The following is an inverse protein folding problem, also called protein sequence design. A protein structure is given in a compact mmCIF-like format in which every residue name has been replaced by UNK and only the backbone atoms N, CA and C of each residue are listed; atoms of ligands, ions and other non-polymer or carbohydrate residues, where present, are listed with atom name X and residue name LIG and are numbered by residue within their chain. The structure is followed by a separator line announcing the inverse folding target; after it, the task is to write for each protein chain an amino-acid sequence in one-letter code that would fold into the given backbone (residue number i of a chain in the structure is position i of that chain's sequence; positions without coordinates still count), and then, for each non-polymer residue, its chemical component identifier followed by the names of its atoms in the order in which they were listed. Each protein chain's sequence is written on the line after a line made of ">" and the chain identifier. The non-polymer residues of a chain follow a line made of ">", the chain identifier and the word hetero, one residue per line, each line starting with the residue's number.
data_IF_354178565136
#
_entry.id   IF_354178565136
#
_cell.length_a   1.000
_cell.length_b   1.000
_cell.length_c   1.000
_cell.angle_alpha   90.00
_cell.angle_beta   90.00
_cell.angle_gamma   90.00
#
_symmetry.space_group_name_H-M   'P 1'
#
loop_
_entity.id
_entity.type
_entity.pdbx_description
1 polymer ?
#
# COMPACT_ATOMS: atom_id res chain seq x y z
N UNK A 1 5.69 23.03 9.07
CA UNK A 1 4.31 22.28 8.91
C UNK A 1 3.74 23.70 9.40
N UNK A 2 2.52 24.13 8.78
CA UNK A 2 1.39 24.86 9.60
C UNK A 2 0.10 24.47 9.35
N UNK A 3 -0.05 23.98 10.79
CA UNK A 3 -1.49 23.24 11.17
C UNK A 3 -2.56 23.83 10.15
N UNK A 4 -3.27 22.83 8.94
CA UNK A 4 -4.69 24.02 8.61
C UNK A 4 -5.59 23.42 9.65
N UNK A 5 -6.59 24.07 9.20
CA UNK A 5 -8.21 23.78 10.65
C UNK A 5 -8.55 22.79 9.81
N UNK A 6 -9.20 21.78 9.30
CA UNK A 6 -9.03 20.48 8.21
C UNK A 6 -8.84 19.48 9.33
N UNK A 7 -7.31 19.61 9.89
CA UNK A 7 -6.61 18.55 10.14
C UNK A 7 -6.78 18.45 11.66
N UNK A 8 -7.32 19.85 12.64
CA UNK A 8 -8.38 19.80 13.74
C UNK A 8 -9.83 19.20 14.06
N UNK A 9 -10.18 18.73 13.06
CA UNK A 9 -11.14 17.93 13.34
C UNK A 9 -11.16 16.68 13.70
N UNK A 10 -11.64 15.93 14.24
CA UNK A 10 -12.21 14.43 14.19
C UNK A 10 -12.68 13.95 13.19
N UNK A 11 -12.03 12.82 12.35
CA UNK A 11 -12.76 11.95 11.24
C UNK A 11 -13.48 10.86 11.93
N UNK A 12 -14.69 11.39 11.78
CA UNK A 12 -16.11 10.80 12.94
C UNK A 12 -16.59 9.42 11.80
N UNK A 13 -15.77 9.40 10.47
CA UNK A 13 -16.11 8.21 9.68
C UNK A 13 -15.15 7.19 10.05
N UNK A 14 -14.13 7.45 10.55
CA UNK A 14 -13.33 6.43 11.31
C UNK A 14 -13.58 6.07 12.46
N UNK A 15 -14.88 6.45 13.32
CA UNK A 15 -15.29 6.04 14.51
C UNK A 15 -15.38 4.53 14.72
N UNK A 16 -16.15 3.72 13.87
CA UNK A 16 -16.67 2.81 13.66
C UNK A 16 -15.59 1.32 13.72
N UNK A 17 -14.18 1.90 13.74
CA UNK A 17 -12.79 0.87 13.99
C UNK A 17 -12.76 1.07 15.62
N UNK A 18 -13.11 1.89 16.48
CA UNK A 18 -12.46 1.81 17.56
C UNK A 18 -13.69 2.11 18.61
N UNK A 19 -15.17 1.54 18.85
CA UNK A 19 -15.81 1.22 19.70
C UNK A 19 -16.48 -0.21 20.15
N UNK A 20 -17.21 -0.24 20.92
CA UNK A 20 -17.41 -1.20 21.86
C UNK A 20 -18.00 -2.17 20.68
N UNK A 21 -18.84 -1.76 19.96
CA UNK A 21 -19.58 -2.94 18.72
C UNK A 21 -18.62 -2.92 17.69
N UNK A 22 -17.37 -2.83 17.67
CA UNK A 22 -16.97 -2.57 15.92
C UNK A 22 -16.70 -3.77 15.02
N UNK A 23 -17.38 -5.04 16.13
CA UNK A 23 -16.97 -6.40 15.59
C UNK A 23 -18.71 -6.18 15.09
N UNK A 24 -19.52 -5.28 15.24
CA UNK A 24 -20.66 -5.36 14.19
C UNK A 24 -20.76 -4.65 13.02
N UNK A 25 -20.27 -3.23 13.21
CA UNK A 25 -20.11 -2.08 12.62
C UNK A 25 -19.00 -2.56 11.13
N UNK A 26 -18.03 -3.27 11.34
CA UNK A 26 -16.68 -3.91 10.07
C UNK A 26 -17.55 -4.97 9.29
N UNK A 27 -18.19 -5.90 9.62
CA UNK A 27 -18.65 -6.44 8.40
C UNK A 27 -19.57 -5.80 7.86
N UNK A 28 -20.68 -5.00 8.49
CA UNK A 28 -21.83 -4.28 8.09
C UNK A 28 -20.51 -2.94 6.75
N UNK A 29 -19.91 -2.69 7.14
CA UNK A 29 -18.87 -1.46 6.13
C UNK A 29 -18.22 -2.41 5.15
N UNK A 30 -17.69 -3.85 5.82
CA UNK A 30 -17.01 -4.64 4.55
C UNK A 30 -18.17 -5.10 3.44
N UNK A 31 -19.18 -5.53 3.94
CA UNK A 31 -20.72 -6.04 3.16
C UNK A 31 -20.57 -4.63 2.26
N UNK A 32 -20.96 -3.97 2.43
CA UNK A 32 -21.07 -2.13 1.89
C UNK A 32 -20.34 -2.37 0.26
N UNK A 33 -18.75 -2.52 1.17
CA UNK A 33 -17.76 -2.88 -0.07
C UNK A 33 -17.25 -3.30 -0.95
N UNK A 34 -17.78 -4.77 -0.63
CA UNK A 34 -17.79 -5.80 -1.27
C UNK A 34 -18.66 -5.49 -2.16
N UNK A 35 -20.55 -5.11 -2.06
CA UNK A 35 -21.37 -5.31 -2.97
C UNK A 35 -20.91 -4.37 -4.07
N UNK A 36 -19.93 -2.59 -3.66
CA UNK A 36 -19.80 -1.56 -4.01
C UNK A 36 -18.76 -2.36 -4.91
N UNK A 37 -17.68 -3.15 -4.60
CA UNK A 37 -16.63 -3.46 -5.49
C UNK A 37 -17.25 -4.53 -6.97
N UNK A 38 -19.24 -4.69 -6.99
CA UNK A 38 -19.79 -5.31 -8.00
C UNK A 38 -20.39 -4.96 -7.98
N UNK A 39 -20.35 -3.07 -8.55
CA UNK A 39 -21.35 -2.68 -9.13
C UNK A 39 -23.02 -2.35 -7.94
N UNK A 40 -22.85 -2.71 -7.10
CA UNK A 40 -24.33 -2.42 -6.49
C UNK A 40 -24.34 -1.72 -5.26
N UNK A 41 -24.60 -0.67 -5.29
CA UNK A 41 -24.35 0.94 -4.88
C UNK A 41 -25.14 0.93 -3.29
N UNK A 42 -26.57 0.18 -3.89
CA UNK A 42 -27.61 0.41 -2.82
C UNK A 42 -27.83 -0.68 -2.12
N UNK A 43 -27.95 -0.99 -1.32
CA UNK A 43 -28.78 -1.69 0.06
C UNK A 43 -29.84 -1.79 0.70
N UNK A 44 -30.78 -2.39 0.73
CA UNK A 44 -31.56 -2.44 1.62
C UNK A 44 -31.11 -3.15 3.25
N UNK A 45 -32.48 -2.62 4.00
CA UNK A 45 -32.03 -3.13 5.72
C UNK A 45 -32.18 -4.69 5.43
N UNK A 46 -33.56 -5.25 5.16
CA UNK A 46 -33.37 -6.76 4.50
C UNK A 46 -31.99 -7.25 4.26
N UNK A 47 -31.64 -6.80 3.05
CA UNK A 47 -30.82 -7.49 2.13
C UNK A 47 -29.52 -7.64 2.93
N UNK A 48 -29.57 -6.86 3.92
CA UNK A 48 -27.66 -6.74 4.98
C UNK A 48 -28.47 -7.38 6.23
N UNK A 49 -29.14 -7.54 6.57
CA UNK A 49 -29.93 -8.25 7.33
C UNK A 49 -29.46 -10.17 7.16
N UNK A 50 -30.12 -10.12 5.85
CA UNK A 50 -29.80 -11.42 5.38
C UNK A 50 -28.70 -11.69 5.44
N UNK A 51 -27.85 -11.23 4.10
CA UNK A 51 -26.45 -11.49 4.44
C UNK A 51 -25.23 -11.67 5.61
N UNK A 52 -25.81 -10.63 6.57
CA UNK A 52 -25.10 -10.92 8.29
C UNK A 52 -24.96 -12.67 8.66
N UNK A 53 -26.81 -12.86 8.17
CA UNK A 53 -27.26 -13.63 8.83
C UNK A 53 -26.30 -14.98 8.60
N UNK A 54 -25.59 -14.88 7.36
CA UNK A 54 -25.14 -16.57 6.68
C UNK A 54 -24.06 -16.98 7.16
N UNK A 55 -23.39 -15.78 8.43
CA UNK A 55 -22.34 -15.92 9.27
C UNK A 55 -22.55 -16.82 10.39
N UNK A 56 -21.92 -17.77 10.61
CA UNK A 56 -22.26 -18.62 11.95
C UNK A 56 -22.16 -17.39 13.58
N UNK A 57 -21.75 -16.41 13.39
CA UNK A 57 -21.06 -15.58 14.36
C UNK A 57 -22.53 -14.17 14.65
N UNK A 58 -23.61 -14.72 13.77
CA UNK A 58 -24.53 -13.34 13.62
C UNK A 58 -25.63 -14.12 13.87
N UNK A 59 -25.77 -15.61 14.25
CA UNK A 59 -26.85 -16.29 14.64
C UNK A 59 -28.15 -15.68 15.76
N UNK A 60 -27.78 -14.57 16.66
CA UNK A 60 -28.27 -14.17 17.21
C UNK A 60 -28.28 -12.33 16.92
N UNK A 61 -28.10 -12.03 15.56
CA UNK A 61 -28.15 -11.01 15.56
C UNK A 61 -29.79 -10.43 15.23
N UNK A 62 -30.45 -9.63 15.66
CA UNK A 62 -31.67 -9.11 15.17
C UNK A 62 -31.77 -7.89 14.36
N UNK A 63 -32.96 -7.92 13.95
CA UNK A 63 -33.60 -7.00 13.30
C UNK A 63 -33.54 -5.64 13.99
N UNK A 64 -33.93 -5.48 14.71
CA UNK A 64 -33.27 -3.66 15.75
C UNK A 64 -32.24 -3.45 16.07
N UNK A 65 -31.32 -4.65 16.25
CA UNK A 65 -29.73 -4.42 16.29
C UNK A 65 -29.21 -3.69 14.81
N UNK A 66 -29.71 -4.70 13.33
CA UNK A 66 -29.54 -3.88 11.90
C UNK A 66 -30.15 -2.52 11.89
N UNK A 67 -31.02 -2.21 12.17
CA UNK A 67 -31.30 -0.96 12.27
C UNK A 67 -30.47 -0.25 13.27
N UNK A 68 -30.51 -0.37 14.57
CA UNK A 68 -29.77 0.63 15.66
C UNK A 68 -28.20 1.15 14.87
N UNK A 69 -27.62 -0.13 14.03
CA UNK A 69 -26.28 -0.52 13.74
C UNK A 69 -25.78 0.89 12.21
N UNK A 70 -26.73 0.33 11.23
CA UNK A 70 -27.20 1.45 10.33
C UNK A 70 -27.32 2.84 10.40
N UNK A 71 -28.44 2.81 11.53
CA UNK A 71 -28.56 4.42 11.94
C UNK A 71 -27.29 4.99 12.29
N UNK A 72 -26.29 4.44 13.35
CA UNK A 72 -25.16 4.48 13.96
C UNK A 72 -24.47 5.08 12.65
N UNK A 73 -24.34 4.07 11.70
CA UNK A 73 -23.28 4.22 10.57
C UNK A 73 -23.58 5.27 9.57
N UNK A 74 -24.60 5.36 9.97
CA UNK A 74 -25.09 6.86 8.89
C UNK A 74 -24.69 8.03 9.79
N UNK A 75 -25.13 8.23 11.08
CA UNK A 75 -24.59 9.74 11.99
C UNK A 75 -23.86 9.78 11.77
N UNK A 76 -22.23 8.79 11.87
CA UNK A 76 -21.03 9.01 11.26
C UNK A 76 -20.48 8.99 10.31
N UNK A 77 -21.36 9.47 9.18
CA UNK A 77 -21.29 9.40 7.90
C UNK A 77 -20.33 8.72 6.63
N UNK A 78 -20.85 7.12 7.19
CA UNK A 78 -19.94 6.19 6.97
C UNK A 78 -21.20 6.02 5.23
N UNK A 79 -22.53 6.09 5.93
CA UNK A 79 -23.57 5.94 4.79
C UNK A 79 -24.65 6.62 4.60
N UNK A 80 -25.10 6.88 3.46
CA UNK A 80 -25.72 7.66 2.78
C UNK A 80 -27.00 6.99 2.80
N UNK A 81 -28.27 7.58 3.31
CA UNK A 81 -29.62 7.08 3.49
C UNK A 81 -30.16 7.79 2.24
N UNK A 82 -31.15 7.21 1.37
CA UNK A 82 -31.97 7.40 0.48
C UNK A 82 -33.51 7.10 0.61
N UNK A 83 -34.58 7.95 0.63
CA UNK A 83 -35.59 7.17 0.88
C UNK A 83 -36.45 6.92 -0.31
N UNK A 84 -36.51 5.37 -0.29
CA UNK A 84 -37.31 5.06 -1.38
C UNK A 84 -39.09 5.64 -1.78
N UNK A 85 -39.47 6.63 -2.74
CA UNK A 85 -40.74 7.24 -2.44
C UNK A 85 -41.63 6.59 -3.48
N UNK A 86 -40.97 5.04 -4.30
CA UNK A 86 -41.33 4.73 -5.44
C UNK A 86 -42.13 3.35 -5.73
N UNK A 87 -42.06 3.02 -4.69
CA UNK A 87 -42.80 1.35 -4.82
C UNK A 87 -44.16 1.55 -3.24
N UNK A 88 -44.92 1.48 -3.45
CA UNK A 88 -46.34 1.81 -2.86
C UNK A 88 -47.24 0.91 -3.86
N UNK A 89 -47.62 -0.11 -3.98
CA UNK A 89 -48.47 -1.08 -4.37
C UNK A 89 -49.87 -1.55 -3.57
N UNK A 90 -49.41 -1.40 -2.47
CA UNK A 90 -50.10 -1.92 -0.89
C UNK A 90 -50.24 -1.21 -0.20
N UNK A 91 -50.78 -1.01 1.07
CA UNK A 91 -51.52 -0.28 2.42
C UNK A 91 -50.47 -0.80 3.38
N UNK A 92 -49.78 -2.09 3.45
CA UNK A 92 -48.94 -2.92 4.24
C UNK A 92 -47.74 -2.50 3.92
N UNK A 93 -47.54 -2.38 2.67
CA UNK A 93 -45.93 -1.53 2.01
C UNK A 93 -45.64 0.07 2.30
N UNK A 94 -46.77 0.84 2.58
CA UNK A 94 -47.32 1.93 3.03
C UNK A 94 -45.88 2.19 4.54
N UNK A 95 -46.37 1.71 5.31
CA UNK A 95 -46.31 1.72 6.63
C UNK A 95 -44.86 1.33 7.03
N UNK A 96 -44.21 0.50 5.66
CA UNK A 96 -42.96 0.51 5.88
C UNK A 96 -41.65 1.32 5.27
N UNK A 97 -41.20 2.35 5.81
CA UNK A 97 -40.39 3.44 5.03
C UNK A 97 -39.62 2.49 4.48
N UNK A 98 -39.19 2.15 3.14
CA UNK A 98 -37.76 1.46 2.37
C UNK A 98 -37.13 2.42 2.44
N UNK A 99 -36.33 2.50 3.57
CA UNK A 99 -34.51 3.30 3.34
C UNK A 99 -33.71 2.50 2.41
N UNK A 100 -32.96 3.26 1.52
CA UNK A 100 -31.85 2.48 0.76
C UNK A 100 -30.75 2.74 1.43
N UNK A 101 -29.18 2.19 1.65
CA UNK A 101 -28.01 2.68 2.35
C UNK A 101 -26.93 2.51 0.64
N UNK A 102 -26.41 3.48 1.26
CA UNK A 102 -25.01 3.37 0.32
C UNK A 102 -24.20 3.91 1.31
N UNK A 103 -22.84 3.40 0.95
CA UNK A 103 -21.37 3.67 1.28
C UNK A 103 -20.69 5.43 0.60
N UNK A 104 -20.66 6.24 1.45
CA UNK A 104 -20.13 6.99 1.10
C UNK A 104 -18.71 7.40 0.85
N UNK A 105 -18.10 8.01 0.21
CA UNK A 105 -17.01 7.98 -0.90
C UNK A 105 -16.14 8.21 0.34
N UNK A 106 -16.02 8.93 1.60
CA UNK A 106 -14.76 9.06 2.73
C UNK A 106 -15.20 7.39 2.95
N UNK A 107 -15.53 7.07 3.50
CA UNK A 107 -16.21 5.14 3.81
C UNK A 107 -15.51 4.38 2.71
N UNK A 108 -15.40 4.67 1.54
CA UNK A 108 -14.80 4.17 0.41
C UNK A 108 -13.14 4.14 0.59
N UNK A 109 -12.66 4.84 0.76
CA UNK A 109 -11.42 5.23 0.77
C UNK A 109 -10.90 4.70 2.54
N UNK A 110 -11.36 4.75 3.48
CA UNK A 110 -11.18 4.29 4.88
C UNK A 110 -11.43 2.69 4.74
N UNK A 111 -12.32 2.12 3.90
CA UNK A 111 -12.43 0.72 3.67
C UNK A 111 -10.98 0.04 3.02
N UNK A 112 -11.26 0.56 2.18
CA UNK A 112 -9.45 0.06 1.20
C UNK A 112 -8.41 0.38 1.85
N UNK A 113 -8.14 1.87 2.63
CA UNK A 113 -7.24 1.61 3.64
C UNK A 113 -6.84 0.66 4.66
N UNK A 114 -8.17 0.30 5.25
CA UNK A 114 -8.55 -1.09 6.07
C UNK A 114 -8.09 -2.52 6.21
N UNK A 115 -8.75 -3.06 4.97
CA UNK A 115 -8.09 -3.88 3.75
C UNK A 115 -6.79 -3.80 3.37
N UNK A 116 -6.29 -2.75 3.30
CA UNK A 116 -5.01 -2.65 2.96
C UNK A 116 -4.31 -3.26 4.28
N UNK A 117 -4.42 -2.61 5.27
CA UNK A 117 -3.92 -2.42 6.52
C UNK A 117 -3.67 -4.15 7.22
N UNK A 118 -5.18 -5.55 7.13
CA UNK A 118 -5.67 -6.54 6.91
C UNK A 118 -4.20 -6.87 6.39
N UNK A 119 -3.98 -6.85 4.88
CA UNK A 119 -3.86 -7.59 3.84
C UNK A 119 -2.34 -7.43 3.67
N UNK A 120 -1.89 -6.44 4.25
CA UNK A 120 -0.13 -5.84 4.44
C UNK A 120 0.82 -6.69 5.15
N UNK A 121 0.35 -7.98 5.74
CA UNK A 121 1.15 -8.70 6.02
C UNK A 121 0.59 -10.31 4.88
N UNK A 122 -0.08 -10.01 4.09
CA UNK A 122 -0.18 -11.45 3.54
C UNK A 122 0.17 -10.97 2.01
N UNK A 123 0.01 -9.78 1.35
CA UNK A 123 0.52 -9.28 0.33
C UNK A 123 2.37 -9.44 0.74
N UNK A 124 2.82 -10.63 0.76
CA UNK A 124 4.28 -10.00 1.60
C UNK A 124 5.27 -9.49 0.04
N UNK A 125 5.90 -8.08 0.92
CA UNK A 125 6.56 -7.11 0.04
C UNK A 125 7.53 -8.05 -0.80
N UNK A 126 7.61 -7.38 -2.64
CA UNK A 126 8.64 -8.34 -3.19
C UNK A 126 9.47 -7.02 -3.66
N UNK A 127 10.57 -7.72 -3.70
CA UNK A 127 11.67 -6.89 -3.76
C UNK A 127 11.88 -7.70 -5.92
N UNK A 128 11.23 -6.21 -6.26
CA UNK A 128 11.11 -6.72 -7.79
C UNK A 128 12.53 -6.03 -8.72
N UNK A 129 13.23 -6.83 -8.71
CA UNK A 129 14.44 -6.20 -9.72
C UNK A 129 14.38 -5.90 -10.86
N UNK A 130 13.59 -6.39 -11.59
CA UNK A 130 12.36 -5.29 -12.79
C UNK A 130 11.95 -3.92 -12.37
N UNK A 131 12.12 -3.73 -11.15
CA UNK A 131 11.99 -2.08 -11.31
C UNK A 131 13.12 -1.03 -11.54
N UNK A 132 14.36 -1.50 -10.89
CA UNK A 132 15.20 -1.15 -11.27
C UNK A 132 15.72 -0.68 -12.53
N UNK A 133 15.61 -1.65 -13.70
CA UNK A 133 15.91 -2.08 -14.75
C UNK A 133 15.06 -0.79 -15.53
N UNK A 134 13.64 -0.64 -15.16
CA UNK A 134 12.70 -0.07 -15.36
C UNK A 134 13.18 1.34 -15.66
N UNK A 135 13.29 1.76 -13.86
CA UNK A 135 13.61 3.18 -13.75
C UNK A 135 15.26 3.57 -14.32
N UNK A 136 16.02 3.15 -14.80
CA UNK A 136 17.03 3.37 -15.53
C UNK A 136 16.52 3.89 -16.83
N UNK A 137 16.38 2.44 -17.52
CA UNK A 137 15.48 2.84 -18.86
C UNK A 137 14.70 4.08 -19.21
N UNK A 138 13.45 4.43 -18.28
CA UNK A 138 13.18 5.51 -17.82
C UNK A 138 14.18 7.14 -17.90
N UNK A 139 15.15 7.14 -17.16
CA UNK A 139 15.99 7.76 -16.82
C UNK A 139 16.66 8.08 -18.26
N UNK A 140 17.20 7.04 -18.83
CA UNK A 140 18.02 6.97 -20.19
C UNK A 140 17.04 7.71 -21.40
N UNK A 141 15.74 7.92 -21.25
CA UNK A 141 14.91 8.40 -21.87
C UNK A 141 14.73 10.31 -22.00
N UNK A 142 15.00 10.85 -20.90
CA UNK A 142 14.94 11.60 -20.06
C UNK A 142 15.57 13.38 -21.57
N UNK A 143 16.43 13.30 -22.34
CA UNK A 143 16.76 13.77 -23.40
C UNK A 143 15.40 14.03 -24.14
N UNK A 144 15.29 12.21 -25.26
CA UNK A 144 13.87 12.32 -25.71
C UNK A 144 12.93 12.90 -25.31
N UNK A 145 12.37 12.66 -23.98
CA UNK A 145 11.22 12.84 -23.73
C UNK A 145 11.02 13.65 -23.46
N UNK A 146 11.83 14.61 -23.38
CA UNK A 146 11.99 16.66 -22.79
C UNK A 146 11.76 16.95 -24.48
N UNK A 147 11.51 16.22 -25.76
CA UNK A 147 11.10 16.98 -27.35
C UNK A 147 10.02 16.42 -27.54
N UNK A 148 9.46 15.31 -26.42
CA UNK A 148 7.38 14.65 -26.95
C UNK A 148 6.23 15.78 -26.63
N UNK A 149 4.89 14.96 -27.00
CA UNK A 149 4.18 15.80 -27.16
C UNK A 149 4.30 15.79 -25.12
N UNK A 150 2.96 16.73 -24.80
CA UNK A 150 3.00 16.93 -23.55
C UNK A 150 2.28 15.65 -22.48
N UNK A 151 0.90 15.12 -23.50
CA UNK A 151 0.46 14.01 -23.13
C UNK A 151 1.42 12.51 -22.85
N UNK A 152 2.38 12.55 -23.23
CA UNK A 152 3.09 11.59 -23.64
C UNK A 152 4.16 11.83 -22.73
N UNK A 153 4.96 13.12 -22.41
CA UNK A 153 5.52 13.62 -21.14
C UNK A 153 5.01 13.43 -19.94
N UNK A 154 3.82 13.55 -19.14
CA UNK A 154 3.10 13.49 -18.76
C UNK A 154 3.28 11.67 -17.72
N UNK A 155 2.37 11.61 -19.16
CA UNK A 155 2.40 10.05 -18.71
C UNK A 155 3.86 9.06 -18.49
N UNK A 156 4.71 9.32 -19.30
CA UNK A 156 6.16 8.82 -18.78
C UNK A 156 6.54 9.40 -17.06
N UNK A 157 6.61 10.61 -17.08
CA UNK A 157 6.89 11.03 -15.88
C UNK A 157 6.05 10.58 -14.76
N UNK A 158 4.92 10.43 -14.92
CA UNK A 158 4.25 9.59 -13.66
C UNK A 158 4.42 8.27 -13.79
N UNK A 159 4.82 7.35 -15.17
CA UNK A 159 5.47 6.19 -14.42
C UNK A 159 6.43 5.90 -14.17
N UNK A 160 6.90 6.92 -14.27
CA UNK A 160 8.46 6.94 -13.40
C UNK A 160 8.58 7.15 -12.02
N UNK A 161 7.93 8.38 -12.08
CA UNK A 161 7.71 8.32 -9.95
C UNK A 161 6.71 7.67 -9.21
N UNK A 162 5.80 6.37 -10.19
CA UNK A 162 5.57 5.32 -9.67
C UNK A 162 6.09 4.11 -9.17
N UNK A 163 7.20 4.08 -10.63
CA UNK A 163 8.29 2.62 -9.87
C UNK A 163 8.67 3.42 -8.92
N UNK A 164 9.49 4.67 -8.89
CA UNK A 164 10.35 5.11 -8.09
C UNK A 164 9.72 5.19 -6.37
N UNK A 165 8.52 5.37 -6.03
CA UNK A 165 7.80 5.54 -5.17
C UNK A 165 7.52 3.76 -5.13
N UNK A 166 7.03 2.73 -6.13
CA UNK A 166 7.20 1.24 -5.39
C UNK A 166 8.52 0.81 -4.70
N UNK A 167 9.47 0.80 -5.45
CA UNK A 167 10.60 0.72 -5.26
C UNK A 167 11.49 0.91 -3.79
N UNK A 168 10.87 2.18 -3.25
CA UNK A 168 11.34 3.03 -1.97
C UNK A 168 10.00 2.03 -1.06
N UNK A 169 9.18 1.96 -1.67
CA UNK A 169 7.93 1.59 -0.31
C UNK A 169 8.06 0.05 -0.34
N UNK A 170 8.34 -1.05 -1.53
CA UNK A 170 8.56 -2.42 -1.55
C UNK A 170 9.86 -2.62 -0.62
N UNK A 171 11.04 -1.77 -0.87
CA UNK A 171 11.74 -2.15 -0.11
C UNK A 171 11.84 -1.74 1.47
N UNK A 172 11.23 -0.95 1.97
CA UNK A 172 11.20 -0.38 3.41
C UNK A 172 10.22 -1.27 3.91
N UNK A 173 8.94 -1.50 2.94
CA UNK A 173 8.49 -2.63 4.17
C UNK A 173 9.00 -4.24 3.99
N UNK A 174 10.02 -4.77 2.92
CA UNK A 174 10.18 -5.83 2.74
C UNK A 174 11.70 -6.05 3.97
N UNK A 175 12.15 -4.60 4.55
CA UNK A 175 13.56 -4.86 5.13
C UNK A 175 12.59 -5.07 6.55
N UNK A 176 11.62 -4.59 6.69
CA UNK A 176 10.37 -4.67 7.87
C UNK A 176 10.30 -5.98 8.27
N UNK A 177 9.59 -6.12 7.20
CA UNK A 177 9.15 -7.72 7.05
C UNK A 177 10.17 -8.73 7.61
N UNK A 178 11.28 -9.05 7.02
CA UNK A 178 12.42 -9.56 6.62
C UNK A 178 13.05 -9.66 8.73
N UNK A 179 13.05 -8.45 9.28
CA UNK A 179 13.50 -8.26 10.57
C UNK A 179 12.87 -8.22 11.67
N UNK A 180 11.68 -8.88 11.35
CA UNK A 180 10.64 -8.86 12.30
C UNK A 180 10.47 -9.94 13.32
N UNK A 181 10.03 -9.86 14.62
CA UNK A 181 10.13 -11.34 15.52
C UNK A 181 9.59 -12.60 14.84
N UNK A 182 8.15 -12.24 13.83
CA UNK A 182 7.53 -13.24 13.44
C UNK A 182 8.22 -14.18 12.16
N UNK A 183 9.32 -13.24 11.20
CA UNK A 183 10.29 -14.05 10.66
C UNK A 183 11.24 -14.36 11.43
N UNK A 184 11.36 -14.18 12.74
CA UNK A 184 12.57 -15.11 13.78
C UNK A 184 11.70 -15.87 14.33
N UNK A 185 10.41 -16.10 14.17
CA UNK A 185 9.83 -17.27 14.91
C UNK A 185 9.43 -18.59 13.86
N UNK A 186 9.70 -18.02 12.82
CA UNK A 186 9.61 -18.82 11.22
C UNK A 186 10.93 -19.53 10.84
N UNK A 187 11.74 -18.89 11.12
CA UNK A 187 13.03 -19.57 11.66
C UNK A 187 13.37 -20.42 12.44
N UNK A 188 12.76 -20.56 13.13
CA UNK A 188 12.85 -21.85 14.12
C UNK A 188 12.22 -22.81 13.72
N UNK A 189 11.42 -22.99 12.96
CA UNK A 189 10.51 -24.05 12.36
C UNK A 189 11.29 -25.39 11.24
N UNK A 190 11.34 -25.97 11.07
CA UNK A 190 11.65 -26.94 10.27
C UNK A 190 11.41 -26.92 9.02
N UNK A 191 10.36 -26.11 8.50
CA UNK A 191 9.75 -25.61 7.15
C UNK A 191 10.87 -24.81 6.39
N UNK A 192 11.74 -23.69 7.05
CA UNK A 192 12.78 -22.82 6.30
C UNK A 192 13.62 -23.78 5.57
N UNK A 193 13.94 -25.08 6.07
CA UNK A 193 15.02 -25.14 5.03
C UNK A 193 14.77 -25.44 3.93
N UNK A 194 13.94 -25.67 3.30
CA UNK A 194 13.59 -25.76 1.90
C UNK A 194 13.25 -24.58 0.85
N UNK A 195 13.09 -23.39 2.45
CA UNK A 195 12.69 -22.00 1.63
C UNK A 195 13.75 -20.79 1.70
N UNK A 196 15.01 -21.55 2.91
CA UNK A 196 15.86 -20.65 2.64
C UNK A 196 16.88 -20.71 1.57
N UNK A 197 16.60 -21.55 0.49
CA UNK A 197 18.13 -21.41 -0.30
C UNK A 197 17.29 -20.55 -1.94
N UNK A 198 15.60 -21.01 -2.05
CA UNK A 198 14.92 -19.49 -2.75
C UNK A 198 15.14 -18.37 -1.94
N UNK A 199 15.18 -17.93 -0.82
CA UNK A 199 15.23 -16.96 -0.22
C UNK A 199 16.48 -15.81 -0.41
N UNK A 200 17.45 -16.98 -0.32
CA UNK A 200 18.77 -16.57 -0.37
C UNK A 200 19.60 -16.04 -2.01
N UNK A 201 19.00 -17.41 -2.77
CA UNK A 201 19.03 -16.66 -4.03
C UNK A 201 18.17 -15.52 -4.54
N UNK A 202 16.94 -15.20 -3.97
CA UNK A 202 16.50 -14.23 -4.53
C UNK A 202 16.93 -12.53 -3.63
N UNK A 203 17.54 -13.14 -2.63
CA UNK A 203 17.96 -11.57 -1.79
C UNK A 203 19.79 -11.17 -2.68
N UNK A 204 20.15 -12.62 -3.19
CA UNK A 204 21.66 -12.22 -4.03
C UNK A 204 21.35 -12.27 -5.46
N UNK A 205 19.75 -12.42 -5.76
CA UNK A 205 19.67 -11.85 -7.49
C UNK A 205 19.66 -10.42 -7.10
N UNK A 206 18.44 -9.81 -5.86
CA UNK A 206 18.03 -8.58 -5.31
C UNK A 206 19.56 -7.83 -5.68
N UNK A 207 20.27 -8.08 -4.92
CA UNK A 207 21.42 -7.14 -4.07
C UNK A 207 22.23 -7.12 -5.46
N UNK A 208 22.50 -8.45 -6.25
CA UNK A 208 23.30 -8.02 -7.79
C UNK A 208 22.44 -6.81 -8.61
N UNK A 209 21.22 -7.31 -8.66
CA UNK A 209 20.51 -6.24 -9.57
C UNK A 209 21.13 -4.44 -9.46
N UNK A 210 20.14 -4.41 -8.00
CA UNK A 210 20.57 -3.20 -6.99
C UNK A 210 22.42 -2.50 -7.56
N UNK A 211 23.12 -3.33 -7.24
CA UNK A 211 24.41 -3.17 -7.66
C UNK A 211 24.56 -2.47 -9.17
N UNK A 212 24.51 -3.63 -10.44
CA UNK A 212 24.90 -3.29 -11.55
C UNK A 212 23.92 -2.14 -11.85
N UNK A 213 22.34 -1.68 -11.37
CA UNK A 213 21.65 -1.28 -11.61
C UNK A 213 21.85 0.74 -11.35
N UNK A 214 22.28 0.73 -9.67
CA UNK A 214 22.66 1.94 -9.13
C UNK A 214 23.86 2.55 -9.78
N UNK A 215 24.85 2.13 -9.91
CA UNK A 215 26.52 2.15 -11.30
C UNK A 215 25.55 2.65 -12.27
N UNK A 216 24.62 2.54 -12.75
CA UNK A 216 24.12 3.04 -14.26
C UNK A 216 23.41 4.14 -14.27
N UNK A 217 22.53 4.04 -12.98
CA UNK A 217 22.08 5.08 -12.83
C UNK A 217 22.66 6.56 -12.14
N UNK A 218 23.25 6.12 -11.25
CA UNK A 218 24.26 7.54 -10.95
C UNK A 218 24.99 7.91 -12.32
N UNK A 219 25.54 7.23 -13.10
CA UNK A 219 25.63 7.42 -14.11
C UNK A 219 25.10 8.41 -15.39
N UNK A 220 23.97 7.86 -15.76
CA UNK A 220 22.72 8.39 -16.21
C UNK A 220 22.60 9.79 -16.19
N UNK A 221 22.15 9.72 -14.17
CA UNK A 221 21.75 11.20 -13.80
C UNK A 221 22.83 12.17 -13.57
N UNK A 222 24.58 11.82 -13.23
CA UNK A 222 24.90 12.84 -13.36
C UNK A 222 25.58 13.38 -14.79
N UNK A 223 24.80 11.94 -16.22
CA UNK A 223 24.99 13.17 -17.36
C UNK A 223 23.99 13.83 -17.87
N UNK A 224 23.00 13.88 -17.29
CA UNK A 224 21.86 14.60 -17.62
C UNK A 224 21.63 16.00 -17.49
N UNK A 225 21.67 16.68 -18.74
CA UNK A 225 21.66 18.06 -18.85
C UNK A 225 20.46 18.72 -18.04
N UNK A 226 20.82 19.45 -17.35
CA UNK A 226 19.75 20.03 -16.01
C UNK A 226 19.45 21.00 -16.90
N UNK A 227 19.26 21.57 -17.60
CA UNK A 227 18.67 22.59 -18.73
C UNK A 227 16.85 21.62 -19.40
N UNK A 228 17.34 20.66 -19.51
CA UNK A 228 16.27 18.72 -20.31
C UNK A 228 15.23 19.03 -18.55
N UNK A 229 15.91 18.75 -17.91
CA UNK A 229 15.16 18.31 -16.98
C UNK A 229 14.26 19.65 -16.29
N UNK A 230 14.89 20.89 -16.29
CA UNK A 230 14.15 22.08 -15.95
C UNK A 230 12.79 22.20 -16.80
N UNK A 231 13.19 21.97 -18.24
CA UNK A 231 12.22 21.85 -19.23
C UNK A 231 11.15 20.79 -19.20
N UNK A 232 11.05 19.58 -18.23
CA UNK A 232 10.40 19.03 -18.45
C UNK A 232 9.49 19.11 -17.09
N UNK A 233 10.36 19.39 -15.89
CA UNK A 233 9.42 19.89 -15.00
C UNK A 233 8.23 20.85 -15.09
N UNK A 234 8.97 21.87 -16.01
CA UNK A 234 7.72 23.32 -16.53
C UNK A 234 6.97 22.43 -16.72
N UNK A 235 7.09 22.04 -18.39
CA UNK A 235 6.12 21.44 -18.91
C UNK A 235 4.90 20.42 -18.15
N UNK A 236 5.53 19.82 -17.85
CA UNK A 236 4.61 18.62 -16.63
C UNK A 236 3.99 19.40 -15.41
N UNK A 237 4.23 20.34 -15.30
CA UNK A 237 4.24 21.70 -13.82
C UNK A 237 2.37 22.11 -15.12
N UNK A 238 2.70 22.92 -15.80
CA UNK A 238 1.89 23.40 -16.96
C UNK A 238 0.40 22.35 -17.37
N UNK A 239 0.93 20.93 -17.78
CA UNK A 239 0.20 20.23 -17.86
C UNK A 239 -1.20 19.89 -16.90
N UNK A 240 -0.30 19.74 -15.48
CA UNK A 240 -1.16 19.29 -14.35
C UNK A 240 -2.23 20.30 -13.88
N UNK A 241 -1.56 21.73 -14.33
CA UNK A 241 -2.41 22.92 -14.19
C UNK A 241 -3.95 22.72 -14.47
N UNK A 242 -3.25 22.32 -16.49
CA UNK A 242 -4.43 22.68 -17.34
C UNK A 242 -5.25 21.59 -17.12
N UNK A 243 -5.17 20.64 -16.41
CA UNK A 243 -6.46 19.33 -15.96
C UNK A 243 -7.57 20.35 -15.18
N UNK A 244 -8.80 20.28 -15.76
CA UNK A 244 -9.95 20.76 -14.64
C UNK A 244 -10.32 19.91 -13.80
N UNK A 245 -9.80 20.80 -12.70
CA UNK A 245 -10.47 20.34 -11.15
C UNK A 245 -11.48 20.99 -11.07
N UNK A 246 -13.01 19.91 -10.58
CA UNK A 246 -14.23 20.77 -9.81
C UNK A 246 -13.76 20.37 -8.35
N UNK A 247 -13.45 22.46 -7.85
CA UNK A 247 -13.74 22.52 -6.49
C UNK A 247 -12.17 22.59 -5.57
N UNK A 248 -11.21 22.83 -6.50
CA UNK A 248 -9.79 22.72 -6.05
C UNK A 248 -8.82 23.72 -6.52
N UNK A 249 -9.55 25.17 -6.10
CA UNK A 249 -7.49 26.19 -6.41
C UNK A 249 -6.28 25.21 -5.68
N UNK A 250 -5.93 24.71 -6.90
CA UNK A 250 -4.18 24.35 -6.62
C UNK A 250 -3.40 25.82 -7.01
N UNK A 251 -2.69 26.46 -5.95
CA UNK A 251 -1.80 27.22 -6.93
C UNK A 251 -0.56 26.54 -7.81
N UNK A 252 0.23 26.98 -8.71
CA UNK A 252 0.42 26.12 -9.28
C UNK A 252 2.38 25.84 -8.88
N UNK A 253 2.64 27.05 -8.03
CA UNK A 253 3.72 27.01 -7.44
C UNK A 253 3.95 25.71 -6.67
N UNK A 254 2.72 25.21 -5.77
CA UNK A 254 2.50 24.42 -4.99
C UNK A 254 2.79 22.90 -6.01
N UNK A 255 2.56 23.28 -7.37
CA UNK A 255 2.43 21.80 -7.89
C UNK A 255 3.60 21.30 -8.56
N UNK A 256 4.42 22.71 -9.03
CA UNK A 256 5.93 23.07 -9.01
C UNK A 256 6.95 22.59 -8.01
N UNK A 257 6.61 22.87 -6.57
CA UNK A 257 7.31 22.08 -5.55
C UNK A 257 7.25 20.92 -5.39
N UNK A 258 5.55 20.16 -5.63
CA UNK A 258 5.88 19.23 -5.21
C UNK A 258 6.66 18.24 -6.31
N UNK A 259 6.81 18.55 -7.81
CA UNK A 259 7.28 17.98 -8.85
C UNK A 259 8.28 17.85 -8.95
N UNK A 260 9.15 19.06 -8.66
CA UNK A 260 10.29 19.24 -8.31
C UNK A 260 10.58 18.34 -6.97
N UNK A 261 9.93 18.30 -5.92
CA UNK A 261 10.82 17.61 -4.84
C UNK A 261 10.89 16.62 -5.00
N UNK A 262 9.72 15.57 -5.68
CA UNK A 262 10.21 14.01 -6.35
C UNK A 262 11.27 13.75 -7.10
N UNK A 263 11.62 14.88 -8.15
CA UNK A 263 13.01 14.56 -8.94
C UNK A 263 13.92 15.14 -7.71
N UNK A 264 13.75 15.58 -6.75
CA UNK A 264 15.08 15.59 -6.29
C UNK A 264 15.62 14.67 -5.23
N UNK A 265 14.07 14.07 -5.00
CA UNK A 265 14.14 12.57 -3.74
C UNK A 265 14.70 11.40 -4.71
N UNK A 266 14.35 11.45 -5.83
CA UNK A 266 15.08 10.54 -7.18
C UNK A 266 16.49 11.00 -6.95
N UNK A 267 16.96 11.85 -7.60
CA UNK A 267 18.50 11.75 -7.46
C UNK A 267 19.22 11.86 -6.13
N UNK A 268 18.49 12.29 -4.76
CA UNK A 268 19.60 12.30 -3.55
C UNK A 268 19.31 10.92 -3.16
N UNK A 269 18.11 9.80 -3.66
CA UNK A 269 18.37 8.59 -3.49
C UNK A 269 19.45 8.12 -4.13
N UNK A 270 19.14 7.84 -5.47
CA UNK A 270 20.98 7.29 -5.72
C UNK A 270 21.80 7.97 -5.83
N UNK A 271 22.31 9.45 -6.17
CA UNK A 271 23.11 9.90 -5.93
C UNK A 271 23.85 10.47 -4.88
N UNK A 272 23.16 10.26 -3.28
CA UNK A 272 23.70 11.08 -2.52
C UNK A 272 23.30 12.60 -2.26
N UNK A 273 23.65 13.26 -0.73
CA UNK A 273 24.11 14.35 -0.65
C UNK A 273 25.56 14.44 -0.52
N UNK A 274 25.81 16.05 -0.89
CA UNK A 274 27.60 16.51 -0.68
C UNK A 274 27.96 15.80 0.74
N UNK A 275 28.56 14.91 1.18
CA UNK A 275 29.42 14.48 2.02
C UNK A 275 28.47 13.38 2.97
N UNK A 276 27.32 12.71 2.26
CA UNK A 276 26.19 11.68 2.94
C UNK A 276 26.28 10.78 2.16
N UNK A 277 26.41 8.93 2.64
CA UNK A 277 25.97 8.28 1.47
C UNK A 277 24.39 7.95 1.04
N UNK A 278 24.64 7.68 -0.24
CA UNK A 278 22.94 7.61 -1.35
C UNK A 278 22.13 6.52 -0.25
N UNK A 279 20.97 6.95 -0.30
CA UNK A 279 19.65 6.39 0.41
C UNK A 279 20.11 4.63 -0.23
N UNK A 280 20.10 4.70 -1.35
CA UNK A 280 20.44 3.91 -2.67
C UNK A 280 21.42 3.17 -1.89
N UNK A 281 22.63 3.27 -1.25
CA UNK A 281 24.04 2.52 -0.82
C UNK A 281 23.69 2.19 0.56
N UNK A 282 23.06 2.74 1.23
CA UNK A 282 22.23 2.54 2.99
C UNK A 282 21.22 1.15 2.80
N UNK A 283 20.16 1.38 1.62
CA UNK A 283 19.58 -0.08 1.30
C UNK A 283 20.50 -0.98 1.06
N UNK A 284 21.44 -1.11 0.01
CA UNK A 284 22.00 -2.09 -0.14
C UNK A 284 23.28 -2.62 0.65
N UNK A 285 23.62 -1.74 1.35
CA UNK A 285 24.70 -2.41 3.00
C UNK A 285 24.03 -3.03 3.80
N UNK A 286 22.31 -2.58 3.99
CA UNK A 286 21.47 -3.06 5.31
C UNK A 286 20.88 -4.06 4.48
N UNK A 287 20.91 -4.50 3.18
CA UNK A 287 20.04 -5.98 2.39
C UNK A 287 21.40 -7.03 2.69
N UNK A 288 22.58 -6.50 2.33
CA UNK A 288 23.81 -7.35 2.38
C UNK A 288 24.12 -7.83 4.06
N UNK A 289 24.17 -6.67 4.76
CA UNK A 289 24.01 -7.17 6.10
C UNK A 289 22.98 -8.10 6.46
N UNK A 290 21.67 -7.59 6.60
CA UNK A 290 20.65 -8.74 6.59
C UNK A 290 20.71 -9.96 6.01
N UNK A 291 21.30 -10.33 4.69
CA UNK A 291 21.75 -11.29 3.54
C UNK A 291 22.89 -12.45 4.91
N UNK A 292 23.83 -11.15 5.14
CA UNK A 292 24.95 -12.16 5.94
C UNK A 292 24.54 -12.36 7.08
N UNK A 293 23.83 -12.23 7.94
CA UNK A 293 22.85 -12.39 9.21
C UNK A 293 22.22 -13.51 9.02
N UNK A 294 21.09 -13.33 8.07
CA UNK A 294 20.43 -14.60 7.89
C UNK A 294 21.80 -15.92 7.47
N UNK A 295 22.51 -16.28 6.48
CA UNK A 295 23.38 -16.90 6.22
C UNK A 295 23.51 -17.68 8.01
N UNK A 296 24.66 -16.51 8.47
CA UNK A 296 24.70 -17.01 9.95
C UNK A 296 23.99 -17.94 10.70
N UNK A 297 22.57 -17.16 10.96
CA UNK A 297 21.81 -17.91 11.12
C UNK A 297 21.32 -19.61 11.18
N UNK A 298 21.71 -19.71 9.75
CA UNK A 298 21.05 -21.11 9.19
C UNK A 298 22.35 -21.98 9.46
N UNK A 299 23.66 -20.99 9.20
CA UNK A 299 24.78 -22.14 9.74
C UNK A 299 24.84 -22.36 10.78
N UNK A 300 24.26 -22.02 11.71
CA UNK A 300 24.30 -21.69 13.41
C UNK A 300 23.14 -23.34 13.64
N UNK A 301 22.23 -23.54 13.15
CA UNK A 301 21.25 -24.13 12.95
C UNK A 301 21.37 -25.58 12.78
N UNK A 302 22.26 -25.47 11.41
CA UNK A 302 22.61 -27.08 11.17
C UNK A 302 23.64 -27.37 11.67
N UNK A 303 24.40 -26.41 12.42
CA UNK A 303 25.15 -26.57 13.12
C UNK A 303 25.10 -27.57 14.59
N UNK A 304 23.59 -26.52 14.90
CA UNK A 304 23.49 -27.16 16.34
C UNK A 304 22.36 -29.08 15.76
N UNK A 305 21.57 -28.61 14.70
CA UNK A 305 21.06 -30.13 14.56
C UNK A 305 21.95 -30.68 14.19
N UNK A 306 23.01 -31.10 13.43
CA UNK A 306 23.80 -32.11 13.37
C UNK A 306 24.59 -32.71 14.56
N UNK A 307 24.85 -31.49 15.47
CA UNK A 307 25.12 -31.52 17.23
C UNK A 307 24.22 -32.58 18.04
N UNK A 308 22.57 -32.53 17.93
CA UNK A 308 21.92 -32.90 18.47
C UNK A 308 21.76 -34.20 17.65
N UNK A 309 21.96 -34.60 16.28
CA UNK A 309 21.56 -35.99 16.14
C UNK A 309 22.91 -37.03 16.28
N UNK A 310 24.33 -36.39 16.37
CA UNK A 310 25.13 -36.45 16.86
C UNK A 310 25.44 -37.40 18.41
N UNK A 311 24.70 -36.62 19.30
CA UNK A 311 24.52 -36.83 20.26
C UNK A 311 23.58 -38.08 19.98
N UNK A 312 22.10 -37.83 19.76
CA UNK A 312 21.23 -39.05 19.71
C UNK A 312 21.70 -40.57 19.37
N UNK A 313 22.76 -40.47 18.53
CA UNK A 313 23.48 -41.83 17.56
C UNK A 313 24.35 -41.98 19.17
N UNK A 314 24.94 -41.18 19.61
CA UNK A 314 25.80 -41.89 20.79
C UNK A 314 25.43 -42.56 21.63
N UNK A 315 24.36 -42.18 22.26
CA UNK A 315 22.83 -42.36 23.27
C UNK A 315 22.49 -44.05 22.91
N UNK A 316 22.24 -44.75 21.39
CA UNK A 316 21.89 -45.21 21.36
C UNK A 316 22.62 -46.78 20.85
N UNK A 317 24.20 -46.29 20.90
CA UNK A 317 25.13 -47.05 20.86
C UNK A 317 25.54 -47.57 22.29
N UNK A 318 25.15 -46.63 23.37
CA UNK A 318 25.54 -47.30 24.78
C UNK A 318 24.58 -48.18 25.47
#
# INVERSE_FOLDING_TARGET
>A
MRVQEKMKKPVLEAKYLNVENTDRYRPIIRLFYLKYEKLKYWLYQEEVFEELKEDPYFEEYTMEQCQQDLAALTSWGNLVTIQDTRKVTTIEEFKNKKFRYQLSETAVEIERMVIRLENLFIEGSSLEPTLLERIRLNLGKIEEMAEKEEEKLYSWWNDLNNDFIRLNQNYQDYMRELNSVKAEEMMRTREILLFKDRLMEYLRSFVKSLQIHMTAIEQELGNVNKGAVRRILERVTAYEVSIPRIDVEVEEQMIYEKISGRWKSLVEWFVGKEGQESEAGKVFDTTHQSAACLCSRLCQRVAQACRIASFRFAERRS
#
